data_IF_323698513360
#
_entry.id   IF_323698513360
#
_cell.length_a   1.000
_cell.length_b   1.000
_cell.length_c   1.000
_cell.angle_alpha   90.00
_cell.angle_beta   90.00
_cell.angle_gamma   90.00
#
_symmetry.space_group_name_H-M   'P 1'
#
loop_
_entity.id
_entity.type
_entity.pdbx_description
1 polymer ?
#
# COMPACT_ATOMS: atom_id res chain seq x y z
N UNK A 1 13.87 -1.79 11.45
CA UNK A 1 15.22 -1.17 11.71
C UNK A 1 15.00 0.41 11.18
N UNK A 2 15.15 1.58 11.46
CA UNK A 2 15.13 2.79 11.15
C UNK A 2 16.78 2.27 10.08
N UNK A 3 15.92 2.74 8.90
CA UNK A 3 16.85 3.23 7.75
C UNK A 3 17.12 4.69 7.40
N UNK A 4 17.95 5.07 7.27
CA UNK A 4 18.84 6.44 6.74
C UNK A 4 18.18 6.38 5.39
N UNK A 5 17.52 7.16 4.29
CA UNK A 5 17.63 7.38 2.90
C UNK A 5 18.68 7.67 2.36
N UNK A 6 18.96 8.86 2.84
CA UNK A 6 20.12 9.66 2.34
C UNK A 6 21.08 9.90 3.18
N UNK A 7 22.13 8.89 3.79
CA UNK A 7 23.23 8.62 4.53
C UNK A 7 24.54 9.87 4.39
N UNK A 8 24.65 9.41 2.66
CA UNK A 8 25.58 10.50 2.10
C UNK A 8 26.07 11.83 2.78
N UNK A 9 24.40 12.34 3.65
CA UNK A 9 24.65 14.16 4.32
C UNK A 9 25.42 13.87 5.61
N UNK A 10 25.60 12.69 5.76
CA UNK A 10 26.57 12.90 7.21
C UNK A 10 27.86 13.40 7.04
N UNK A 11 28.49 13.39 5.85
CA UNK A 11 29.92 13.75 5.28
C UNK A 11 29.61 15.04 5.65
N UNK A 12 28.61 15.89 5.41
CA UNK A 12 28.48 17.48 5.52
C UNK A 12 28.52 18.08 7.39
N UNK A 13 29.39 17.07 7.86
CA UNK A 13 29.19 17.25 9.46
C UNK A 13 31.01 17.95 9.54
N UNK A 14 31.63 16.88 8.33
CA UNK A 14 33.34 17.65 8.85
C UNK A 14 33.12 18.88 7.74
N UNK A 15 33.15 19.61 7.19
CA UNK A 15 32.94 20.64 6.70
C UNK A 15 32.65 21.66 7.58
N UNK A 16 31.63 21.53 8.36
CA UNK A 16 30.22 22.29 9.40
C UNK A 16 31.19 22.47 10.87
N UNK A 17 31.71 21.20 10.83
CA UNK A 17 32.68 21.28 12.35
C UNK A 17 33.52 22.12 12.02
N UNK A 18 34.87 21.98 10.79
CA UNK A 18 35.85 22.88 10.70
C UNK A 18 35.21 24.53 10.08
N UNK A 19 34.00 24.72 9.71
CA UNK A 19 33.68 25.83 9.41
C UNK A 19 33.23 26.72 11.01
N UNK A 20 32.72 26.07 11.81
CA UNK A 20 32.16 26.18 13.47
C UNK A 20 33.47 26.74 14.17
N UNK A 21 35.03 25.74 14.25
CA UNK A 21 35.90 25.86 15.02
C UNK A 21 36.84 26.75 14.28
N UNK A 22 37.03 27.40 12.82
CA UNK A 22 37.27 27.71 12.13
C UNK A 22 37.34 29.47 13.15
N UNK A 23 36.71 30.08 13.33
CA UNK A 23 37.01 31.21 14.50
C UNK A 23 37.51 31.41 15.57
N UNK A 24 37.84 30.07 15.89
CA UNK A 24 38.24 29.52 17.42
C UNK A 24 40.11 29.60 17.54
N UNK A 25 40.20 28.94 16.01
CA UNK A 25 41.62 29.08 15.52
C UNK A 25 42.31 30.46 14.74
N UNK A 26 41.02 30.72 14.14
CA UNK A 26 42.12 32.38 13.83
C UNK A 26 42.45 33.14 14.91
N UNK A 27 43.52 33.67 14.59
CA UNK A 27 44.06 34.83 16.33
C UNK A 27 43.34 36.09 15.74
N UNK A 28 42.67 36.32 14.26
CA UNK A 28 42.33 37.24 14.17
C UNK A 28 41.14 38.07 15.04
N UNK A 29 41.53 37.99 16.83
CA UNK A 29 40.50 38.46 16.96
C UNK A 29 40.88 40.19 17.52
N UNK A 30 40.45 41.05 16.75
CA UNK A 30 41.06 42.83 17.20
C UNK A 30 41.48 42.96 18.79
N UNK A 31 42.15 42.43 19.14
CA UNK A 31 42.77 42.79 20.85
C UNK A 31 42.59 44.10 20.86
N UNK A 32 41.94 44.85 21.71
CA UNK A 32 41.92 46.26 22.33
C UNK A 32 43.05 46.23 23.27
N UNK A 33 44.38 47.29 22.98
CA UNK A 33 45.36 47.63 23.68
C UNK A 33 44.30 48.24 24.60
N UNK A 34 44.85 47.67 26.09
CA UNK A 34 44.14 48.55 27.06
C UNK A 34 45.66 48.96 27.91
N UNK A 35 46.22 50.27 28.10
CA UNK A 35 47.13 50.36 29.27
C UNK A 35 47.40 50.51 30.62
N UNK A 36 46.14 49.76 30.81
CA UNK A 36 46.07 49.66 32.69
C UNK A 36 45.02 47.93 32.59
N UNK A 37 45.28 47.31 32.62
CA UNK A 37 44.74 46.01 33.01
C UNK A 37 44.37 45.55 34.32
N UNK A 38 44.71 46.23 35.54
CA UNK A 38 44.80 45.84 36.75
C UNK A 38 43.39 46.62 37.01
N UNK A 39 43.02 47.52 36.72
CA UNK A 39 41.72 47.65 36.95
C UNK A 39 40.48 46.90 36.57
N UNK A 40 41.00 46.14 35.10
CA UNK A 40 39.98 45.43 34.81
C UNK A 40 39.96 43.81 35.55
N UNK A 41 40.30 43.57 35.92
CA UNK A 41 40.68 42.35 36.87
C UNK A 41 40.07 42.54 38.35
N UNK A 42 39.70 43.44 38.41
CA UNK A 42 38.77 43.69 39.77
C UNK A 42 37.60 43.18 40.02
N UNK A 43 36.69 43.81 38.10
CA UNK A 43 35.30 43.39 37.73
C UNK A 43 34.98 41.81 37.55
N UNK A 44 34.15 41.14 38.31
CA UNK A 44 33.42 40.24 38.36
C UNK A 44 32.86 39.40 37.31
N UNK A 45 33.05 38.78 36.33
CA UNK A 45 32.25 38.71 34.90
C UNK A 45 30.83 38.87 34.91
N UNK A 46 30.29 39.22 34.15
CA UNK A 46 28.75 39.54 34.21
C UNK A 46 27.86 37.92 33.92
N UNK A 47 26.75 37.68 34.08
CA UNK A 47 26.26 37.06 33.26
C UNK A 47 26.79 36.53 31.99
N UNK A 48 26.11 37.70 31.13
CA UNK A 48 26.30 38.01 29.74
C UNK A 48 28.33 37.62 29.20
N UNK A 49 28.92 37.83 29.89
CA UNK A 49 30.66 37.40 29.99
C UNK A 49 30.32 35.90 29.84
N UNK A 50 29.55 35.00 31.34
CA UNK A 50 29.81 33.96 31.11
C UNK A 50 28.93 33.14 30.00
N UNK A 51 28.23 33.78 29.98
CA UNK A 51 26.84 33.14 28.68
C UNK A 51 27.70 33.21 27.28
N UNK A 52 28.64 33.85 26.80
CA UNK A 52 29.69 33.66 25.69
C UNK A 52 29.70 32.70 24.89
N UNK A 53 29.88 31.66 25.34
CA UNK A 53 29.72 30.58 24.63
C UNK A 53 28.44 29.84 24.12
N UNK A 54 27.12 30.36 24.17
CA UNK A 54 25.75 29.68 24.36
C UNK A 54 25.96 30.24 22.76
N UNK A 55 26.23 31.22 22.30
CA UNK A 55 25.41 31.37 20.33
C UNK A 55 26.27 30.48 19.81
N UNK A 56 27.43 30.54 20.01
CA UNK A 56 28.21 29.28 18.90
C UNK A 56 27.98 27.58 19.32
N UNK A 57 27.50 27.26 20.58
CA UNK A 57 27.05 26.48 20.85
C UNK A 57 25.67 26.07 20.15
N UNK A 58 24.62 26.75 20.32
CA UNK A 58 23.07 27.05 19.83
C UNK A 58 23.26 26.92 18.06
N UNK A 59 24.17 27.17 17.77
CA UNK A 59 24.55 27.52 15.91
C UNK A 59 24.91 26.02 15.70
N UNK A 60 25.96 25.74 16.61
CA UNK A 60 26.63 24.48 15.98
C UNK A 60 25.55 22.93 16.15
N UNK A 61 24.54 23.25 17.61
CA UNK A 61 23.45 22.34 17.80
C UNK A 61 22.57 22.67 16.65
N UNK A 62 21.83 23.79 16.02
CA UNK A 62 20.92 23.85 15.43
C UNK A 62 21.90 23.46 13.62
N UNK A 63 22.96 23.21 13.30
CA UNK A 63 23.08 22.97 12.27
C UNK A 63 23.61 21.00 11.87
N UNK A 64 23.64 20.76 13.66
CA UNK A 64 23.94 19.53 13.63
C UNK A 64 22.38 18.59 13.36
N UNK A 65 21.10 19.39 14.33
CA UNK A 65 19.77 19.35 13.78
C UNK A 65 19.41 19.21 12.12
N UNK A 66 20.21 20.14 11.62
CA UNK A 66 19.55 20.21 10.29
C UNK A 66 20.20 18.86 9.46
N UNK A 67 21.26 18.64 9.55
CA UNK A 67 22.31 17.58 8.97
C UNK A 67 21.26 16.61 9.19
N UNK A 68 20.73 16.28 10.46
CA UNK A 68 19.82 15.35 10.64
C UNK A 68 18.84 15.11 10.01
N UNK A 69 18.19 16.46 10.07
CA UNK A 69 16.81 16.24 8.80
C UNK A 69 16.94 16.16 7.78
N UNK A 70 18.12 16.52 6.85
CA UNK A 70 18.39 16.05 5.69
C UNK A 70 19.04 14.46 5.60
N UNK A 71 19.22 13.66 6.36
CA UNK A 71 19.78 12.39 6.20
C UNK A 71 18.27 11.73 6.38
N UNK A 72 16.72 11.99 6.49
CA UNK A 72 15.52 11.98 6.35
C UNK A 72 15.51 10.51 7.48
N UNK A 73 14.84 10.55 7.92
CA UNK A 73 15.24 9.22 8.75
C UNK A 73 13.41 8.85 8.66
N UNK A 74 13.62 7.45 8.45
CA UNK A 74 12.44 6.83 7.42
C UNK A 74 12.50 5.56 8.75
N UNK A 75 11.02 5.36 8.91
CA UNK A 75 10.69 4.08 9.41
C UNK A 75 10.26 3.38 8.45
N UNK A 76 11.16 1.99 7.86
CA UNK A 76 10.97 1.50 6.78
C UNK A 76 9.58 0.49 7.27
N UNK A 77 8.75 1.41 6.31
CA UNK A 77 7.39 0.33 6.45
C UNK A 77 7.72 -0.60 5.42
N UNK A 78 8.61 -1.50 5.96
CA UNK A 78 8.58 -2.67 4.97
C UNK A 78 7.13 -3.02 4.99
N UNK A 79 6.76 -2.89 3.50
CA UNK A 79 5.97 -4.09 2.44
C UNK A 79 6.93 -4.71 2.57
N UNK A 80 6.77 -6.00 3.69
CA UNK A 80 7.19 -7.21 3.34
C UNK A 80 6.32 -7.90 1.82
N UNK A 81 7.43 -7.79 1.16
CA UNK A 81 7.83 -8.43 -0.10
C UNK A 81 7.57 -10.28 -0.30
N UNK A 82 6.90 -10.28 1.07
CA UNK A 82 6.41 -12.05 1.28
C UNK A 82 6.63 -12.57 -0.04
N UNK A 83 7.56 -12.95 -0.85
CA UNK A 83 7.60 -14.17 -1.41
C UNK A 83 6.82 -15.35 -1.85
N UNK A 84 5.59 -15.35 -1.32
CA UNK A 84 5.33 -16.10 -0.76
C UNK A 84 4.10 -16.33 -2.32
N UNK A 85 4.64 -17.63 -2.69
CA UNK A 85 3.78 -17.81 -3.88
C UNK A 85 2.29 -17.91 -3.64
N UNK A 86 2.12 -16.94 -3.80
CA UNK A 86 0.30 -17.07 -3.61
C UNK A 86 -0.45 -17.85 -4.94
N UNK A 87 -1.32 -18.16 -4.83
CA UNK A 87 -1.88 -18.13 -6.35
C UNK A 87 -2.91 -16.57 -7.10
N UNK A 88 -2.87 -16.60 -8.06
CA UNK A 88 -4.04 -15.43 -8.33
C UNK A 88 -6.14 -16.06 -8.84
N UNK A 89 -6.52 -15.68 -8.27
CA UNK A 89 -7.79 -16.25 -8.22
C UNK A 89 -8.81 -15.19 -8.43
N UNK A 90 -9.51 -15.38 -9.61
CA UNK A 90 -10.40 -14.68 -10.18
C UNK A 90 -12.03 -15.08 -9.01
N UNK A 91 -12.84 -14.95 -8.15
CA UNK A 91 -14.32 -14.65 -8.21
C UNK A 91 -14.97 -14.30 -8.72
N UNK A 92 -15.79 -15.26 -9.46
CA UNK A 92 -17.06 -14.68 -11.06
C UNK A 92 -18.01 -14.79 -9.93
N UNK A 93 -19.28 -13.98 -9.65
CA UNK A 93 -20.41 -14.04 -8.72
C UNK A 93 -21.28 -13.66 -9.94
N UNK A 94 -22.14 -14.77 -9.73
CA UNK A 94 -23.67 -14.38 -10.43
C UNK A 94 -24.44 -13.34 -9.88
N UNK A 95 -25.03 -12.43 -9.93
CA UNK A 95 -26.25 -11.18 -9.47
C UNK A 95 -27.26 -11.49 -10.07
N UNK A 96 -27.84 -12.76 -11.17
CA UNK A 96 -29.07 -12.74 -11.48
C UNK A 96 -30.41 -12.62 -10.68
N UNK A 97 -31.35 -12.65 -11.45
CA UNK A 97 -33.03 -12.41 -10.66
C UNK A 97 -33.09 -13.69 -9.75
N UNK A 98 -32.21 -15.05 -10.40
CA UNK A 98 -32.63 -16.32 -9.85
C UNK A 98 -32.17 -16.28 -8.80
N UNK A 99 -30.79 -15.53 -8.00
CA UNK A 99 -30.09 -15.63 -7.04
C UNK A 99 -31.02 -14.59 -5.70
N UNK A 100 -32.05 -14.33 -6.29
CA UNK A 100 -32.95 -13.37 -4.66
C UNK A 100 -33.98 -14.78 -4.22
N UNK A 101 -34.04 -16.27 -5.07
CA UNK A 101 -34.66 -17.06 -4.66
C UNK A 101 -34.18 -17.61 -3.24
N UNK A 102 -35.96 -18.11 -2.04
CA UNK A 102 -35.37 -18.18 -1.27
C UNK A 102 -35.34 -19.72 -0.61
N UNK A 103 -34.43 -20.31 -1.29
CA UNK A 103 -34.45 -21.66 -0.87
C UNK A 103 -33.43 -22.73 -0.03
N UNK A 104 -32.52 -21.59 0.26
CA UNK A 104 -31.05 -22.12 1.45
C UNK A 104 -31.91 -22.32 2.57
N UNK A 105 -31.22 -22.96 3.61
CA UNK A 105 -31.03 -23.08 4.57
C UNK A 105 -30.44 -21.83 5.36
N UNK A 106 -30.40 -21.10 6.70
CA UNK A 106 -32.23 -21.37 7.79
C UNK A 106 -33.11 -20.07 6.84
N UNK A 107 -33.91 -20.00 5.50
CA UNK A 107 -34.32 -19.00 4.74
C UNK A 107 -33.50 -17.83 4.52
N UNK A 108 -32.41 -18.13 3.90
CA UNK A 108 -31.60 -17.10 2.99
C UNK A 108 -31.69 -17.03 1.76
N UNK A 109 -31.50 -16.18 0.87
CA UNK A 109 -31.88 -16.03 -0.99
C UNK A 109 -29.98 -16.67 -0.92
N UNK A 110 -29.97 -17.11 -1.93
CA UNK A 110 -28.86 -17.72 -2.87
C UNK A 110 -27.65 -16.68 -3.04
N UNK A 111 -27.74 -15.49 -2.82
CA UNK A 111 -27.28 -14.16 -2.78
C UNK A 111 -26.46 -14.19 -1.57
N UNK A 112 -26.73 -14.03 -0.13
CA UNK A 112 -27.02 -14.00 0.78
C UNK A 112 -25.84 -15.11 1.09
N UNK A 113 -26.37 -16.41 0.57
CA UNK A 113 -25.38 -17.55 0.97
C UNK A 113 -24.03 -17.82 0.27
N UNK A 114 -24.34 -17.20 -1.06
CA UNK A 114 -22.88 -17.08 -1.55
C UNK A 114 -22.03 -16.00 -1.32
N UNK A 115 -22.52 -14.93 -0.52
CA UNK A 115 -21.61 -14.31 -0.53
C UNK A 115 -21.01 -14.27 1.20
N UNK A 116 -21.96 -14.94 2.19
CA UNK A 116 -21.29 -15.36 3.32
C UNK A 116 -19.89 -16.86 2.82
N UNK A 117 -19.76 -17.39 1.94
CA UNK A 117 -19.64 -18.43 1.26
C UNK A 117 -18.04 -17.67 0.84
N UNK A 118 -18.23 -16.98 -0.05
CA UNK A 118 -16.87 -16.02 -0.70
C UNK A 118 -16.45 -15.44 0.59
N UNK A 119 -17.16 -14.41 1.16
CA UNK A 119 -16.53 -13.76 2.53
C UNK A 119 -15.70 -15.11 3.41
N UNK A 120 -16.00 -16.21 3.27
CA UNK A 120 -15.84 -17.56 4.38
C UNK A 120 -14.01 -17.99 3.57
N UNK A 121 -14.49 -18.14 2.66
CA UNK A 121 -13.55 -18.45 1.53
C UNK A 121 -11.96 -17.51 1.59
N UNK A 122 -12.21 -15.92 1.05
CA UNK A 122 -11.33 -14.98 1.39
C UNK A 122 -10.41 -14.97 2.96
N UNK A 123 -11.46 -15.28 3.73
CA UNK A 123 -10.63 -15.01 5.07
C UNK A 123 -10.05 -16.37 5.81
N UNK A 124 -9.97 -17.01 4.96
CA UNK A 124 -9.49 -18.57 4.77
C UNK A 124 -7.83 -18.58 4.14
N UNK A 125 -7.77 -17.39 3.06
CA UNK A 125 -6.22 -16.83 2.31
C UNK A 125 -5.84 -15.76 3.34
N UNK A 126 -4.14 -15.99 2.86
CA UNK A 126 -2.82 -15.06 3.59
C UNK A 126 -2.40 -14.68 2.75
N UNK A 127 -2.20 -15.06 1.53
CA UNK A 127 -1.11 -14.33 0.74
C UNK A 127 -1.25 -14.86 -1.12
N UNK A 128 -2.57 -15.65 -1.59
CA UNK A 128 -3.02 -15.34 -2.73
C UNK A 128 -3.85 -13.80 -3.02
N UNK A 129 -3.76 -14.05 -4.16
CA UNK A 129 -4.49 -12.20 -5.10
C UNK A 129 -6.16 -12.42 -5.28
N UNK A 130 -6.58 -12.21 -4.74
CA UNK A 130 -8.28 -12.48 -5.13
C UNK A 130 -8.66 -11.29 -5.94
N UNK A 131 -9.41 -11.46 -6.47
CA UNK A 131 -9.73 -10.37 -7.43
C UNK A 131 -11.81 -11.05 -7.48
N UNK A 132 -12.76 -9.80 -7.52
CA UNK A 132 -14.01 -9.85 -7.52
C UNK A 132 -14.14 -9.79 -9.21
N UNK A 133 -15.47 -10.41 -9.25
CA UNK A 133 -16.20 -9.97 -10.76
C UNK A 133 -17.62 -10.34 -10.62
N UNK A 134 -18.28 -9.76 -10.87
CA UNK A 134 -19.85 -10.08 -10.85
C UNK A 134 -20.66 -9.80 -11.94
N UNK A 135 -21.15 -10.62 -12.45
CA UNK A 135 -21.88 -11.01 -13.46
C UNK A 135 -23.54 -10.97 -13.90
N UNK A 136 -24.30 -10.73 -15.14
CA UNK A 136 -25.72 -11.28 -14.97
C UNK A 136 -25.55 -11.94 -17.13
N UNK A 137 -26.41 -10.61 -17.52
CA UNK A 137 -26.57 -10.77 -18.75
C UNK A 137 -25.26 -9.57 -19.66
N UNK A 138 -24.28 -8.84 -18.49
CA UNK A 138 -23.19 -8.84 -18.23
C UNK A 138 -22.06 -9.13 -17.60
N UNK A 139 -21.24 -8.40 -17.28
CA UNK A 139 -20.14 -8.99 -16.26
C UNK A 139 -19.00 -7.66 -16.19
N UNK A 140 -18.74 -7.28 -14.86
CA UNK A 140 -18.17 -6.15 -14.11
C UNK A 140 -16.95 -6.75 -13.40
N UNK A 141 -15.64 -5.88 -13.80
CA UNK A 141 -14.57 -6.48 -12.55
C UNK A 141 -15.31 -5.75 -11.43
N UNK A 142 -15.30 -5.49 -10.51
CA UNK A 142 -15.89 -4.92 -8.65
C UNK A 142 -14.33 -4.85 -8.42
N UNK A 143 -13.47 -5.59 -8.00
CA UNK A 143 -12.27 -5.49 -7.40
C UNK A 143 -11.36 -6.58 -8.15
N UNK A 144 -10.33 -5.67 -8.98
CA UNK A 144 -8.81 -6.30 -9.51
C UNK A 144 -8.31 -7.53 -8.65
N UNK A 145 -7.52 -8.10 -8.94
CA UNK A 145 -6.79 -9.40 -8.27
C UNK A 145 -6.04 -8.32 -7.39
N UNK A 146 -5.92 -8.63 -6.05
CA UNK A 146 -5.27 -8.18 -5.00
C UNK A 146 -5.42 -8.60 -3.47
N UNK A 147 -4.55 -8.23 -2.79
CA UNK A 147 -4.20 -9.14 -1.41
C UNK A 147 -4.69 -8.30 -0.11
N UNK A 148 -5.38 -7.31 -0.70
CA UNK A 148 -5.86 -6.36 0.34
C UNK A 148 -7.35 -7.14 0.54
N UNK A 149 -7.94 -7.97 1.43
CA UNK A 149 -9.13 -8.57 1.84
C UNK A 149 -9.92 -7.85 2.45
N UNK A 150 -9.93 -6.55 3.77
CA UNK A 150 -10.61 -6.17 3.84
C UNK A 150 -11.32 -5.54 2.87
N UNK A 151 -10.67 -4.46 1.59
CA UNK A 151 -11.55 -4.18 0.85
C UNK A 151 -11.76 -5.08 -0.03
N UNK A 152 -11.81 -6.39 -0.50
CA UNK A 152 -12.79 -7.13 -1.07
C UNK A 152 -13.97 -7.79 -0.36
N UNK A 153 -13.76 -8.08 1.01
CA UNK A 153 -14.69 -8.53 1.81
C UNK A 153 -15.80 -7.55 1.87
N UNK A 154 -15.49 -5.73 2.16
CA UNK A 154 -16.30 -5.18 1.96
C UNK A 154 -17.09 -4.71 0.42
N UNK A 155 -16.55 -5.24 -0.57
CA UNK A 155 -16.97 -5.18 -1.87
C UNK A 155 -18.13 -6.37 -2.14
N UNK A 156 -17.85 -7.63 -1.22
CA UNK A 156 -18.75 -8.34 -1.52
C UNK A 156 -19.79 -8.47 -0.94
N UNK A 157 -20.06 -7.42 0.25
CA UNK A 157 -20.91 -7.13 1.59
C UNK A 157 -22.29 -6.23 0.66
N UNK A 158 -21.48 -5.34 -0.13
CA UNK A 158 -22.22 -4.03 -0.56
C UNK A 158 -22.45 -4.62 -1.58
N UNK A 159 -22.49 -5.92 -2.56
CA UNK A 159 -22.91 -6.58 -3.72
C UNK A 159 -24.54 -6.59 -3.51
N UNK A 160 -25.15 -5.58 -4.39
CA UNK A 160 -27.01 -5.85 -4.61
C UNK A 160 -27.37 -6.18 -6.13
N UNK A 161 -28.07 -7.41 -6.44
CA UNK A 161 -28.78 -7.31 -7.21
C UNK A 161 -29.55 -6.00 -7.85
N UNK A 162 -29.13 -5.35 -9.37
CA UNK A 162 -29.21 -4.31 -9.80
C UNK A 162 -30.41 -4.26 -11.07
N UNK A 163 -31.73 -3.74 -10.79
CA UNK A 163 -32.23 -3.76 -11.81
C UNK A 163 -31.96 -3.02 -13.31
N UNK A 164 -30.70 -2.05 -13.33
CA UNK A 164 -30.17 -1.76 -14.05
C UNK A 164 -28.74 -2.48 -14.68
N UNK A 165 -28.86 -3.51 -14.58
CA UNK A 165 -28.06 -4.42 -15.83
C UNK A 165 -28.74 -5.10 -16.30
N UNK A 166 -28.65 -5.71 -17.73
CA UNK A 166 -28.96 -6.52 -18.42
C UNK A 166 -29.57 -8.27 -18.11
N UNK A 167 -30.52 -8.78 -18.17
CA UNK A 167 -30.97 -9.92 -17.70
C UNK A 167 -30.30 -10.99 -17.93
N UNK A 168 -30.45 -12.11 -17.63
CA UNK A 168 -30.18 -13.76 -17.63
C UNK A 168 -28.57 -13.78 -17.49
N UNK A 169 -27.91 -14.81 -17.54
CA UNK A 169 -27.05 -15.00 -17.09
C UNK A 169 -25.90 -15.48 -18.49
N UNK A 170 -24.84 -14.82 -18.73
CA UNK A 170 -23.90 -14.80 -19.57
C UNK A 170 -22.60 -15.08 -19.17
N UNK A 171 -22.04 -16.63 -19.03
CA UNK A 171 -21.07 -17.01 -18.45
C UNK A 171 -19.68 -16.85 -18.82
N UNK A 172 -20.44 -17.17 -20.36
CA UNK A 172 -18.86 -17.39 -21.58
C UNK A 172 -18.60 -15.80 -21.44
N UNK A 173 -19.00 -15.09 -21.68
CA UNK A 173 -18.65 -13.21 -21.20
C UNK A 173 -17.83 -12.85 -19.66
N UNK A 174 -18.33 -13.55 -18.50
CA UNK A 174 -17.78 -13.47 -17.26
C UNK A 174 -16.61 -14.46 -17.27
N UNK A 175 -16.74 -15.40 -18.08
CA UNK A 175 -15.36 -16.12 -17.94
C UNK A 175 -14.30 -15.18 -18.96
N UNK A 176 -14.75 -15.22 -20.18
CA UNK A 176 -13.70 -14.37 -21.06
C UNK A 176 -13.17 -13.10 -20.24
N UNK A 177 -14.03 -12.15 -19.43
CA UNK A 177 -13.56 -11.17 -18.48
C UNK A 177 -12.61 -11.53 -17.44
N UNK A 178 -12.72 -13.00 -17.07
CA UNK A 178 -12.23 -12.96 -15.81
C UNK A 178 -10.55 -13.73 -16.42
N UNK A 179 -10.42 -14.22 -17.68
CA UNK A 179 -9.45 -14.62 -18.35
C UNK A 179 -8.33 -13.44 -18.27
N UNK A 180 -9.00 -12.23 -18.95
CA UNK A 180 -8.43 -11.05 -19.36
C UNK A 180 -7.86 -10.03 -18.05
N UNK A 181 -8.32 -10.58 -16.96
CA UNK A 181 -7.63 -9.84 -15.79
C UNK A 181 -6.60 -11.08 -15.49
N UNK A 182 -6.37 -12.27 -15.66
CA UNK A 182 -5.87 -12.87 -14.99
C UNK A 182 -4.19 -13.36 -16.10
N UNK A 183 -4.57 -12.76 -17.41
CA UNK A 183 -3.97 -13.31 -18.44
C UNK A 183 -2.54 -12.90 -18.39
N UNK A 184 -1.91 -11.34 -17.88
CA UNK A 184 -0.40 -10.84 -17.81
C UNK A 184 -0.45 -11.44 -15.96
N UNK A 185 -0.67 -12.35 -15.70
CA UNK A 185 -0.31 -12.74 -13.87
C UNK A 185 0.57 -12.87 -14.19
N UNK A 186 2.02 -13.09 -13.48
CA UNK A 186 2.90 -13.78 -13.16
C UNK A 186 2.94 -14.84 -12.16
N UNK A 187 1.81 -14.90 -11.33
CA UNK A 187 1.46 -16.28 -10.72
C UNK A 187 1.49 -17.28 -11.16
N UNK A 188 2.50 -18.49 -10.48
CA UNK A 188 2.44 -19.95 -10.89
C UNK A 188 0.95 -20.70 -11.08
N UNK A 189 0.25 -19.92 -10.74
CA UNK A 189 -1.08 -21.17 -10.76
C UNK A 189 -2.54 -19.99 -10.62
N UNK A 190 -3.00 -19.66 -11.73
CA UNK A 190 -4.07 -19.10 -11.90
C UNK A 190 -5.48 -19.83 -11.79
N UNK A 191 -6.54 -19.41 -11.22
CA UNK A 191 -7.32 -20.03 -11.15
C UNK A 191 -8.79 -19.06 -11.43
N UNK A 192 -10.01 -19.27 -11.88
CA UNK A 192 -11.34 -18.84 -11.82
C UNK A 192 -12.32 -19.86 -11.28
N UNK A 193 -12.69 -18.98 -9.80
CA UNK A 193 -13.84 -19.98 -9.70
C UNK A 193 -15.54 -19.05 -9.68
N UNK A 194 -16.32 -19.67 -10.26
CA UNK A 194 -17.90 -19.91 -10.98
C UNK A 194 -18.64 -19.74 -9.38
N UNK A 195 -19.41 -18.90 -9.49
CA UNK A 195 -21.09 -19.42 -7.95
C UNK A 195 -21.79 -18.26 -8.88
N UNK A 196 -22.44 -19.37 -9.63
CA UNK A 196 -23.58 -19.51 -10.15
C UNK A 196 -24.52 -20.83 -10.02
N UNK A 197 -26.24 -20.64 -10.28
CA UNK A 197 -27.47 -21.41 -10.35
C UNK A 197 -27.83 -21.20 -11.47
N UNK A 198 -27.79 -20.69 -12.49
CA UNK A 198 -28.19 -20.85 -13.70
C UNK A 198 -27.07 -21.34 -14.93
N UNK A 199 -28.03 -21.97 -15.86
CA UNK A 199 -27.17 -21.79 -17.37
C UNK A 199 -26.98 -20.89 -17.69
N UNK A 200 -26.16 -21.04 -18.93
CA UNK A 200 -25.91 -19.99 -20.03
C UNK A 200 -26.97 -19.38 -21.28
N UNK A 201 -27.55 -18.61 -20.41
CA UNK A 201 -28.81 -17.83 -21.48
C UNK A 201 -28.88 -16.65 -21.96
N UNK A 202 -27.65 -15.53 -22.02
CA UNK A 202 -27.01 -14.52 -22.74
C UNK A 202 -25.19 -14.56 -22.58
N UNK A 203 -25.28 -13.33 -23.62
CA UNK A 203 -23.93 -13.18 -24.04
C UNK A 203 -23.82 -13.44 -25.56
N UNK A 204 -22.79 -13.31 -25.93
CA UNK A 204 -22.15 -13.51 -27.37
C UNK A 204 -21.19 -14.25 -27.20
N UNK A 205 -20.55 -14.67 -26.12
CA UNK A 205 -19.57 -15.60 -25.99
C UNK A 205 -19.68 -16.75 -25.47
N UNK A 206 -19.41 -17.88 -26.70
CA UNK A 206 -19.64 -19.23 -25.62
C UNK A 206 -19.00 -19.57 -24.64
N UNK A 207 -19.64 -20.41 -23.44
CA UNK A 207 -18.79 -20.79 -22.35
C UNK A 207 -17.81 -21.74 -22.88
N UNK A 208 -18.23 -22.84 -24.13
CA UNK A 208 -16.73 -23.83 -24.14
C UNK A 208 -15.75 -22.79 -25.31
N UNK A 209 -15.53 -21.69 -25.86
CA UNK A 209 -15.00 -21.09 -26.60
C UNK A 209 -14.37 -20.38 -25.08
N UNK A 210 -14.43 -19.63 -24.40
CA UNK A 210 -13.70 -19.02 -23.51
C UNK A 210 -13.24 -19.90 -22.81
N UNK A 211 -13.73 -21.04 -22.17
CA UNK A 211 -12.93 -22.38 -21.38
C UNK A 211 -11.56 -22.74 -22.06
N UNK A 212 -11.75 -22.87 -23.84
CA UNK A 212 -10.63 -23.19 -24.46
C UNK A 212 -9.48 -21.68 -24.70
N UNK A 213 -9.89 -20.50 -24.35
CA UNK A 213 -9.00 -19.66 -24.36
C UNK A 213 -8.13 -19.55 -22.76
N UNK A 214 -9.03 -19.89 -21.89
CA UNK A 214 -8.48 -20.47 -20.57
C UNK A 214 -7.60 -20.90 -20.70
N UNK A 215 -7.72 -22.26 -21.17
CA UNK A 215 -6.88 -23.53 -20.80
C UNK A 215 -5.47 -22.86 -22.00
N UNK A 216 -5.94 -22.05 -22.53
CA UNK A 216 -4.01 -21.15 -23.64
C UNK A 216 -3.76 -20.67 -22.79
N UNK A 217 -4.29 -19.92 -21.81
CA UNK A 217 -3.68 -19.04 -20.60
C UNK A 217 -3.10 -19.75 -19.43
N UNK A 218 -3.35 -21.05 -19.26
CA UNK A 218 -2.72 -21.67 -18.35
C UNK A 218 -3.85 -21.81 -17.15
N UNK A 219 -5.30 -21.53 -17.42
CA UNK A 219 -5.87 -20.99 -16.09
C UNK A 219 -7.03 -22.26 -15.65
N UNK A 220 -7.17 -22.06 -14.65
CA UNK A 220 -7.68 -23.43 -14.44
C UNK A 220 -9.35 -22.79 -13.43
#
# INVERSE_FOLDING_TARGET
MNTWNDPLFFWLIVPLITVVAWPQFSKLRPGLQFSHLSALKRVSPSLRARMIWLPPALQALSLVLLVFALARPQKANQQVNRNIEGIDIMIALDISDSMLIEDMPPQENRMDSAKTTVEAFIKGRVSDKIGLLVFSGESFTRVPPTLDYPVLIQSVREIQTSRNIKMGTAIGVALANAVARLKDSVAKSKIIVFMTDGENNAGTIDPLTALEIAKGFGIK
#
